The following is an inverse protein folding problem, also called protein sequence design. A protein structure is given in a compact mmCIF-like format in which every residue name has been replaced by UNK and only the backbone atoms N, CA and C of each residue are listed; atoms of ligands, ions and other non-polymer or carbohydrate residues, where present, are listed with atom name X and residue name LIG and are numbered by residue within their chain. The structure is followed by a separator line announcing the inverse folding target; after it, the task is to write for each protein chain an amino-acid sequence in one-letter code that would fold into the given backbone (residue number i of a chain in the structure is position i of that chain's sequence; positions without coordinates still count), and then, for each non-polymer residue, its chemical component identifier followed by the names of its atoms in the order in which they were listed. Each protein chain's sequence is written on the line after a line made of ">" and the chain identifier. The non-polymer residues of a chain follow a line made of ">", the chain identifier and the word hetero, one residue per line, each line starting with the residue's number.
data_IF_538827777104
#
_entry.id   IF_538827777104
#
_cell.length_a   1.000
_cell.length_b   1.000
_cell.length_c   1.000
_cell.angle_alpha   90.00
_cell.angle_beta   90.00
_cell.angle_gamma   90.00
#
_symmetry.space_group_name_H-M   'P 1'
#
loop_
_entity.id
_entity.type
_entity.pdbx_description
1 polymer ?
#
# COMPACT_ATOMS: atom_id res chain seq x y z
N UNK A 1 -4.32 -2.15 18.32
CA UNK A 1 -3.07 -1.21 18.03
C UNK A 1 -3.15 -0.08 17.00
N UNK A 2 -3.35 -0.22 15.77
CA UNK A 2 -4.08 0.27 14.50
C UNK A 2 -4.48 1.73 15.12
N UNK A 3 -5.69 1.57 16.42
CA UNK A 3 -6.34 2.90 16.82
C UNK A 3 -5.40 3.38 17.39
N UNK A 4 -4.44 2.75 18.16
CA UNK A 4 -3.69 3.74 18.93
C UNK A 4 -2.68 4.39 18.53
N UNK A 5 -1.90 3.65 17.47
CA UNK A 5 -1.00 4.17 16.77
C UNK A 5 -1.59 5.24 15.90
N UNK A 6 -2.59 5.23 15.23
CA UNK A 6 -3.14 6.01 13.74
C UNK A 6 -4.24 7.06 14.16
N UNK A 7 -5.11 6.63 14.93
CA UNK A 7 -6.20 7.61 15.86
C UNK A 7 -5.70 8.70 17.02
N UNK A 8 -5.49 7.79 18.58
CA UNK A 8 -4.66 8.78 18.98
C UNK A 8 -3.76 8.85 19.31
N UNK A 9 -2.57 8.70 18.67
CA UNK A 9 -0.93 8.88 18.68
C UNK A 9 -0.78 9.68 17.52
N UNK A 10 -1.09 9.54 16.25
CA UNK A 10 -0.94 10.12 15.26
C UNK A 10 -1.82 11.31 14.91
N UNK A 11 -3.02 11.51 15.74
CA UNK A 11 -3.94 12.58 16.14
C UNK A 11 -4.98 12.64 15.00
N UNK A 12 -4.94 11.04 14.25
CA UNK A 12 -6.01 11.12 13.68
C UNK A 12 -7.33 10.81 14.51
N UNK A 13 -8.93 10.77 13.28
CA UNK A 13 -9.76 10.54 14.01
C UNK A 13 -9.74 9.19 14.32
N UNK A 14 -10.53 8.64 15.24
CA UNK A 14 -10.66 6.87 15.82
C UNK A 14 -12.03 6.00 14.58
N UNK A 15 -11.65 5.22 14.22
CA UNK A 15 -12.06 4.57 13.38
C UNK A 15 -13.99 4.80 13.08
N UNK A 16 -13.89 4.55 14.60
CA UNK A 16 -15.61 5.02 14.96
C UNK A 16 -16.44 6.32 14.93
N UNK A 17 -15.20 7.71 14.85
CA UNK A 17 -15.39 8.79 15.00
C UNK A 17 -15.41 9.46 13.71
N UNK A 18 -14.22 8.25 12.71
CA UNK A 18 -14.11 8.84 11.58
C UNK A 18 -15.60 8.72 10.52
N UNK A 19 -15.62 9.66 9.23
CA UNK A 19 -16.29 9.46 7.97
C UNK A 19 -16.27 7.87 7.41
N UNK A 20 -17.35 7.87 6.65
CA UNK A 20 -17.27 6.71 5.73
C UNK A 20 -15.89 6.69 4.57
N UNK A 21 -15.47 5.43 4.31
CA UNK A 21 -14.30 5.29 3.05
C UNK A 21 -14.66 4.99 2.05
N UNK A 22 -16.31 4.34 1.98
CA UNK A 22 -17.03 3.70 0.94
C UNK A 22 -18.27 4.06 0.24
N UNK A 23 -17.97 5.63 0.28
CA UNK A 23 -18.65 6.49 -0.12
C UNK A 23 -18.06 7.82 0.08
N UNK A 24 -18.91 8.68 -0.82
CA UNK A 24 -18.54 9.96 -1.16
C UNK A 24 -18.91 10.98 -0.27
N UNK A 25 -19.89 10.87 0.65
CA UNK A 25 -20.47 11.26 1.86
C UNK A 25 -19.64 12.00 2.88
N UNK A 26 -20.15 13.25 3.32
CA UNK A 26 -19.52 13.58 4.27
C UNK A 26 -17.82 14.47 4.15
N UNK A 27 -17.66 14.68 5.28
CA UNK A 27 -16.19 15.13 5.15
C UNK A 27 -15.17 14.28 4.78
N UNK A 28 -14.11 14.31 4.05
CA UNK A 28 -13.21 13.27 4.89
C UNK A 28 -12.75 12.64 5.66
N UNK A 29 -12.81 11.63 5.77
CA UNK A 29 -12.14 10.77 7.17
C UNK A 29 -11.54 10.84 8.07
N UNK A 30 -10.59 11.93 7.78
CA UNK A 30 -9.82 12.51 8.91
C UNK A 30 -8.99 11.79 9.56
N UNK A 31 -8.54 10.21 9.11
CA UNK A 31 -7.75 9.39 9.67
C UNK A 31 -6.22 9.97 9.72
N UNK A 32 -5.53 9.16 10.60
CA UNK A 32 -4.19 9.10 11.00
C UNK A 32 -3.55 8.42 9.91
N UNK A 33 -2.08 8.39 10.54
CA UNK A 33 -0.95 7.55 9.50
C UNK A 33 0.40 7.42 10.59
N UNK A 34 1.01 6.43 10.77
CA UNK A 34 2.34 6.59 11.55
C UNK A 34 3.10 5.67 10.65
N UNK A 35 4.19 6.26 10.03
CA UNK A 35 5.61 5.60 9.27
C UNK A 35 6.20 4.99 9.57
N UNK A 36 6.97 3.59 10.32
CA UNK A 36 8.10 3.34 10.92
C UNK A 36 9.37 2.61 10.28
N UNK A 37 10.10 3.60 10.15
CA UNK A 37 11.31 2.93 9.10
C UNK A 37 12.49 2.46 10.05
N UNK A 38 13.30 1.52 9.72
CA UNK A 38 14.31 0.89 10.17
C UNK A 38 15.72 0.71 9.37
N UNK A 39 16.58 1.20 9.81
CA UNK A 39 17.69 1.02 8.88
C UNK A 39 18.09 -0.14 9.54
N UNK A 40 18.51 -1.47 8.40
CA UNK A 40 18.88 -1.92 8.07
C UNK A 40 20.51 -2.11 9.09
N UNK A 41 20.91 -1.46 8.81
CA UNK A 41 22.52 -1.28 8.34
C UNK A 41 22.63 -1.11 10.21
N UNK A 42 22.54 -0.25 10.58
CA UNK A 42 22.22 0.05 12.26
C UNK A 42 21.67 -1.37 13.23
N UNK A 43 20.71 -1.85 12.44
CA UNK A 43 20.46 -3.38 13.39
C UNK A 43 21.00 -4.32 13.29
N UNK A 44 20.83 -4.80 11.83
CA UNK A 44 21.25 -5.72 11.28
C UNK A 44 22.84 -6.22 10.33
N UNK A 45 23.28 -5.10 10.39
CA UNK A 45 24.84 -5.10 9.60
C UNK A 45 24.76 -5.15 8.27
N UNK A 46 25.76 -5.24 7.90
CA UNK A 46 26.02 -5.36 6.27
C UNK A 46 25.07 -6.58 5.41
N UNK A 47 24.70 -7.59 6.29
CA UNK A 47 24.66 -8.95 5.88
C UNK A 47 23.39 -9.15 5.87
N UNK A 48 21.97 -8.29 6.61
CA UNK A 48 20.57 -7.79 6.27
C UNK A 48 20.34 -8.95 4.68
N UNK A 49 20.60 -8.49 3.54
CA UNK A 49 20.77 -8.62 2.42
C UNK A 49 21.07 -9.98 2.59
N UNK A 50 22.06 -10.57 2.83
CA UNK A 50 22.05 -12.11 2.46
C UNK A 50 20.99 -13.10 3.67
N UNK A 51 20.76 -12.48 4.68
CA UNK A 51 19.71 -13.13 5.68
C UNK A 51 18.20 -13.57 4.65
N UNK A 52 17.81 -12.25 4.15
CA UNK A 52 16.61 -12.11 3.62
C UNK A 52 16.47 -13.21 2.46
N UNK A 53 17.90 -13.00 1.47
CA UNK A 53 18.12 -14.40 0.64
C UNK A 53 17.54 -15.73 0.90
N UNK A 54 18.30 -15.83 2.08
CA UNK A 54 18.11 -17.35 2.31
C UNK A 54 16.64 -17.65 3.18
N UNK A 55 16.38 -16.73 3.75
CA UNK A 55 14.64 -16.66 4.45
C UNK A 55 13.47 -16.79 3.16
N UNK A 56 14.12 -15.87 1.86
CA UNK A 56 13.02 -15.95 0.93
C UNK A 56 13.22 -17.73 0.14
N UNK A 57 14.34 -17.55 0.09
CA UNK A 57 14.69 -19.30 -0.57
C UNK A 57 14.17 -20.17 0.21
N UNK A 58 13.75 -20.17 1.61
CA UNK A 58 13.53 -21.24 2.25
C UNK A 58 11.96 -21.53 2.15
N UNK A 59 11.13 -20.26 1.81
CA UNK A 59 10.05 -19.70 1.81
C UNK A 59 8.95 -20.57 0.18
N UNK A 60 10.06 -19.92 -0.64
CA UNK A 60 10.11 -20.48 -2.22
C UNK A 60 9.80 -22.16 -2.29
N UNK A 61 11.44 -22.82 -2.00
CA UNK A 61 11.28 -24.20 -1.60
C UNK A 61 10.35 -24.96 -0.70
N UNK A 62 9.73 -24.34 -0.09
CA UNK A 62 8.34 -24.89 0.37
C UNK A 62 7.51 -24.78 -0.55
N UNK A 63 7.07 -24.38 -1.81
CA UNK A 63 6.52 -23.93 -2.78
C UNK A 63 5.32 -22.44 -2.43
N UNK A 64 5.57 -22.44 -1.53
CA UNK A 64 4.88 -21.04 -1.13
C UNK A 64 5.29 -19.66 -1.68
N UNK A 65 4.20 -18.85 -1.59
CA UNK A 65 4.23 -17.09 -2.97
C UNK A 65 4.46 -16.47 -2.00
N UNK A 66 5.58 -15.69 -2.53
CA UNK A 66 6.36 -14.19 -1.97
C UNK A 66 4.96 -13.63 -1.08
N UNK A 67 4.89 -12.91 -0.58
CA UNK A 67 4.12 -11.38 0.01
C UNK A 67 4.64 -10.44 -1.18
N UNK A 68 3.89 -10.05 -1.97
CA UNK A 68 3.77 -8.37 -3.16
C UNK A 68 4.24 -9.24 -4.10
N UNK A 69 4.12 -10.49 -4.43
CA UNK A 69 4.97 -10.96 -5.80
C UNK A 69 3.53 -10.59 -6.98
N UNK A 70 2.25 -10.54 -6.62
CA UNK A 70 1.25 -10.20 -7.54
C UNK A 70 1.24 -8.93 -8.14
N UNK A 71 1.53 -7.90 -7.45
CA UNK A 71 1.58 -6.50 -7.34
C UNK A 71 2.97 -6.41 -8.13
N UNK A 72 4.17 -7.24 -7.87
CA UNK A 72 5.29 -6.94 -8.73
C UNK A 72 4.86 -7.40 -9.94
N UNK A 73 4.28 -8.54 -10.42
CA UNK A 73 3.75 -8.89 -11.91
C UNK A 73 3.25 -8.19 -12.29
N UNK A 74 1.86 -7.88 -11.90
CA UNK A 74 0.56 -6.93 -11.77
C UNK A 74 1.63 -5.34 -12.43
N UNK A 75 2.60 -4.84 -12.01
CA UNK A 75 3.07 -3.61 -12.39
C UNK A 75 3.76 -3.90 -13.51
N UNK A 76 4.73 -4.76 -13.59
CA UNK A 76 5.95 -4.82 -15.25
C UNK A 76 4.65 -5.62 -16.19
N UNK A 77 3.36 -6.34 -15.92
CA UNK A 77 2.05 -6.22 -17.08
C UNK A 77 1.82 -4.69 -17.42
N UNK A 78 1.56 -4.03 -16.37
CA UNK A 78 1.36 -2.59 -16.75
C UNK A 78 2.00 -1.49 -17.33
N UNK A 79 3.52 -1.79 -16.98
CA UNK A 79 4.79 -0.97 -17.66
C UNK A 79 4.51 -1.31 -18.90
N UNK A 80 4.94 -2.87 -19.56
CA UNK A 80 4.53 -3.26 -20.64
C UNK A 80 3.26 -2.88 -21.39
N UNK A 81 2.37 -3.32 -21.07
CA UNK A 81 0.98 -3.01 -21.97
C UNK A 81 -0.09 -2.01 -21.53
N UNK A 82 0.49 -1.07 -20.68
CA UNK A 82 -0.10 -0.23 -19.83
C UNK A 82 -1.83 -0.65 -19.29
N UNK A 83 -2.26 0.36 -18.63
CA UNK A 83 -3.69 -0.02 -17.42
C UNK A 83 -4.72 -1.14 -18.33
N UNK A 84 -5.34 -1.20 -17.99
CA UNK A 84 -6.72 -1.61 -18.34
C UNK A 84 -7.42 -1.34 -17.40
N UNK A 85 -8.37 -0.30 -18.09
CA UNK A 85 -9.44 0.65 -17.28
C UNK A 85 -10.83 0.33 -17.85
N UNK A 86 -11.71 0.30 -17.00
CA UNK A 86 -12.79 -0.52 -17.94
C UNK A 86 -13.62 1.42 -18.61
N UNK A 87 -13.95 1.22 -19.98
CA UNK A 87 -14.24 1.94 -20.82
C UNK A 87 -15.41 3.25 -20.33
N UNK A 88 -16.23 2.91 -19.30
CA UNK A 88 -17.16 3.86 -18.54
C UNK A 88 -16.32 4.60 -17.54
N UNK A 89 -15.27 4.00 -16.80
CA UNK A 89 -14.65 4.20 -15.86
C UNK A 89 -13.62 5.45 -16.24
N UNK A 90 -13.05 5.34 -17.58
CA UNK A 90 -11.98 6.03 -18.48
C UNK A 90 -13.19 7.31 -18.92
N UNK A 91 -14.20 7.20 -19.23
CA UNK A 91 -14.80 8.18 -19.69
C UNK A 91 -15.13 9.21 -18.51
N UNK A 92 -15.52 8.82 -17.26
CA UNK A 92 -15.85 9.34 -16.29
C UNK A 92 -14.49 10.33 -15.96
N UNK A 93 -13.61 10.00 -15.58
CA UNK A 93 -12.33 10.61 -15.46
C UNK A 93 -12.04 11.61 -16.17
N UNK A 94 -12.56 11.84 -17.68
CA UNK A 94 -11.86 12.24 -18.47
C UNK A 94 -12.33 13.43 -18.64
N UNK A 95 -13.95 13.40 -17.90
CA UNK A 95 -14.63 14.52 -18.13
C UNK A 95 -14.72 15.10 -16.80
N UNK A 96 -14.04 14.87 -15.92
CA UNK A 96 -13.65 15.43 -14.83
C UNK A 96 -11.99 16.26 -14.98
N UNK A 97 -11.54 15.93 -15.92
CA UNK A 97 -10.48 16.34 -16.39
C UNK A 97 -10.69 18.22 -16.83
N UNK A 98 -10.53 19.41 -16.07
CA UNK A 98 -10.63 20.87 -16.61
C UNK A 98 -9.46 20.67 -18.00
N UNK A 99 -11.08 21.25 -18.81
CA UNK A 99 -10.25 21.94 -20.35
C UNK A 99 -9.51 22.74 -19.72
N UNK A 100 -8.25 22.66 -20.06
CA UNK A 100 -6.91 23.76 -19.69
C UNK A 100 -6.97 24.96 -20.55
#
# INVERSE_FOLDING_TARGET
>A
MVEILCGALAGGQDSWLASSFWDDKGAPPAVGQIIVAFDPMAFSGPDFGGRMADLVQAIVADGARLPGDRRLAARAKAQAEGLSIAPALLREIQALVPAG
#
